data_IF_796958380595
#
_entry.id   IF_796958380595
#
_cell.length_a   1.000
_cell.length_b   1.000
_cell.length_c   1.000
_cell.angle_alpha   90.00
_cell.angle_beta   90.00
_cell.angle_gamma   90.00
#
_symmetry.space_group_name_H-M   'P 1'
#
loop_
_entity.id
_entity.type
_entity.pdbx_description
1 polymer ?
#
# COMPACT_ATOMS: atom_id res chain seq x y z
N UNK A 1 -7.77 19.03 -3.29
CA UNK A 1 -6.30 18.40 -2.92
C UNK A 1 -5.43 19.08 -3.69
N UNK A 2 -4.03 19.01 -3.32
CA UNK A 2 -3.25 19.16 -3.62
C UNK A 2 -2.76 18.49 -4.95
N UNK A 3 -2.30 19.68 -6.07
CA UNK A 3 -2.04 18.79 -7.48
C UNK A 3 -0.84 17.67 -7.34
N UNK A 4 0.11 18.17 -6.39
CA UNK A 4 1.24 16.77 -6.44
C UNK A 4 0.45 15.61 -5.53
N UNK A 5 -0.62 15.34 -4.83
CA UNK A 5 -1.04 14.34 -4.47
C UNK A 5 -2.16 13.57 -5.21
N UNK A 6 -2.66 14.69 -5.97
CA UNK A 6 -3.64 14.06 -7.52
C UNK A 6 -2.87 13.36 -7.78
N UNK A 7 -1.36 13.46 -8.56
CA UNK A 7 -0.81 12.69 -9.37
C UNK A 7 -0.32 11.44 -9.07
N UNK A 8 -0.05 11.24 -7.04
CA UNK A 8 0.41 9.87 -6.59
C UNK A 8 -0.78 9.37 -6.63
N UNK A 9 -2.20 9.72 -6.75
CA UNK A 9 -3.31 8.98 -6.23
C UNK A 9 -3.81 8.53 -7.72
N UNK A 10 -3.29 8.90 -8.86
CA UNK A 10 -3.54 8.38 -10.13
C UNK A 10 -2.29 7.57 -10.44
N UNK A 11 -0.80 7.85 -10.06
CA UNK A 11 -0.15 6.31 -10.16
C UNK A 11 -0.51 5.68 -9.29
N UNK A 12 -1.10 5.68 -8.19
CA UNK A 12 -1.44 4.52 -7.07
C UNK A 12 -2.45 3.66 -7.62
N UNK A 13 -3.52 4.45 -8.20
CA UNK A 13 -5.18 3.93 -8.50
C UNK A 13 -4.96 2.74 -9.56
N UNK A 14 -5.00 1.73 -9.59
CA UNK A 14 -5.38 0.47 -10.06
C UNK A 14 -4.55 -1.16 -9.76
N UNK A 15 -4.32 -2.04 -10.67
CA UNK A 15 -4.23 -3.36 -10.19
C UNK A 15 -2.92 -3.39 -11.13
N UNK A 16 -1.86 -3.79 -9.98
CA UNK A 16 -0.62 -4.11 -10.18
C UNK A 16 -0.32 -5.98 -10.10
N UNK A 17 0.46 -5.99 -10.67
CA UNK A 17 1.02 -7.67 -10.58
C UNK A 17 2.38 -7.86 -11.00
N UNK A 18 3.13 -8.54 -10.13
CA UNK A 18 4.84 -8.93 -10.39
C UNK A 18 5.15 -10.00 -11.33
N UNK A 19 3.84 -10.61 -11.50
CA UNK A 19 3.87 -12.03 -12.58
C UNK A 19 5.24 -12.07 -13.40
N UNK A 20 5.79 -11.04 -14.18
CA UNK A 20 6.96 -10.98 -15.05
C UNK A 20 8.12 -11.19 -14.14
N UNK A 21 8.40 -10.88 -12.76
CA UNK A 21 9.40 -11.05 -12.20
C UNK A 21 9.34 -12.47 -11.50
N UNK A 22 8.24 -12.82 -10.92
CA UNK A 22 8.08 -14.09 -10.47
C UNK A 22 8.34 -15.36 -11.33
N UNK A 23 7.74 -15.16 -12.35
CA UNK A 23 8.18 -15.95 -14.00
C UNK A 23 9.67 -16.30 -14.21
N UNK A 24 9.99 -15.15 -14.23
CA UNK A 24 11.39 -15.03 -14.83
C UNK A 24 12.49 -15.13 -13.55
N UNK A 25 12.25 -15.63 -11.81
CA UNK A 25 13.05 -16.07 -10.79
C UNK A 25 12.72 -16.87 -10.20
N UNK A 26 12.22 -18.43 -10.41
CA UNK A 26 11.54 -19.17 -9.47
C UNK A 26 12.58 -19.87 -8.66
N UNK A 27 12.05 -20.16 -7.34
CA UNK A 27 11.08 -19.37 -6.57
C UNK A 27 11.77 -18.55 -5.89
N UNK A 28 12.14 -17.53 -5.89
CA UNK A 28 12.44 -16.19 -5.30
C UNK A 28 11.39 -15.34 -4.76
N UNK A 29 10.44 -14.71 -5.95
CA UNK A 29 9.53 -13.94 -5.59
C UNK A 29 7.89 -14.80 -6.15
N UNK A 30 7.12 -14.68 -4.91
CA UNK A 30 5.80 -15.20 -5.53
C UNK A 30 4.87 -14.22 -6.20
N UNK A 31 4.23 -14.70 -7.28
CA UNK A 31 3.08 -13.80 -8.01
C UNK A 31 1.93 -13.45 -7.22
N UNK A 32 2.46 -12.42 -7.03
CA UNK A 32 1.78 -11.23 -6.04
C UNK A 32 0.73 -9.91 -6.83
N UNK A 33 -0.17 -9.93 -6.77
CA UNK A 33 -1.55 -8.74 -6.91
C UNK A 33 -1.40 -7.75 -6.03
N UNK A 34 -1.80 -6.71 -6.07
CA UNK A 34 -1.90 -5.18 -4.97
C UNK A 34 -2.80 -4.65 -6.49
N UNK A 35 -4.01 -4.25 -5.68
CA UNK A 35 -4.80 -3.65 -5.74
C UNK A 35 -4.94 -2.05 -4.90
N UNK A 36 -4.97 -0.77 -5.56
CA UNK A 36 -5.42 0.12 -4.87
C UNK A 36 -7.11 0.74 -5.93
N UNK A 37 -7.53 0.58 -4.96
CA UNK A 37 -8.97 1.24 -5.42
C UNK A 37 -9.10 2.72 -4.48
N UNK A 38 -9.72 3.95 -5.60
CA UNK A 38 -10.39 4.61 -4.90
C UNK A 38 -11.51 4.44 -3.91
N UNK A 39 -11.74 5.19 -2.85
CA UNK A 39 -12.76 5.04 -1.80
C UNK A 39 -13.41 6.74 -1.75
N UNK A 40 -14.15 6.98 -2.82
CA UNK A 40 -14.90 8.86 -2.76
C UNK A 40 -15.67 8.39 -1.32
N UNK A 41 -16.47 7.49 -0.75
CA UNK A 41 -17.08 7.70 0.64
C UNK A 41 -16.40 8.20 1.70
N UNK A 42 -15.11 7.76 1.61
CA UNK A 42 -14.23 8.09 3.00
C UNK A 42 -13.55 9.60 2.38
N UNK A 43 -12.42 9.74 3.67
CA UNK A 43 -12.26 11.49 3.32
C UNK A 43 -11.50 11.42 2.40
N UNK A 44 -11.10 12.47 1.72
CA UNK A 44 -10.15 12.48 0.29
C UNK A 44 -8.80 12.15 0.26
N UNK A 45 -8.91 11.69 -0.81
CA UNK A 45 -7.25 11.12 -1.15
C UNK A 45 -7.38 9.72 -0.46
N UNK A 46 -8.18 9.09 0.01
CA UNK A 46 -8.60 7.55 0.53
C UNK A 46 -8.35 6.71 -0.81
N UNK A 47 -7.64 5.22 -0.56
CA UNK A 47 -7.65 4.22 -1.64
C UNK A 47 -7.78 2.97 -0.49
N UNK A 48 -8.60 2.01 -1.08
CA UNK A 48 -8.57 0.71 -0.65
C UNK A 48 -7.35 -0.16 -1.01
N UNK A 49 -6.74 -0.59 -0.56
CA UNK A 49 -5.52 -1.37 -1.08
C UNK A 49 -5.70 -3.06 -0.16
N UNK A 50 -5.90 -3.92 -1.40
CA UNK A 50 -5.55 -5.25 -1.26
C UNK A 50 -4.35 -5.81 -2.09
N UNK A 51 -3.70 -6.58 -1.11
CA UNK A 51 -2.26 -7.27 -0.76
C UNK A 51 -2.75 -8.92 -1.18
N UNK A 52 -2.83 -9.84 -2.32
CA UNK A 52 -3.27 -11.20 -2.48
C UNK A 52 -1.80 -11.90 -3.29
N UNK A 53 -1.94 -13.35 -3.05
CA UNK A 53 -1.00 -14.24 -4.02
C UNK A 53 -1.66 -14.24 -5.48
N UNK A 54 -1.45 -14.19 -6.09
CA UNK A 54 -2.32 -14.22 -7.74
C UNK A 54 -2.83 -15.80 -7.54
N UNK A 55 -2.64 -16.74 -7.01
CA UNK A 55 -3.10 -17.71 -6.78
C UNK A 55 -4.50 -18.28 -6.37
N UNK A 56 -4.84 -17.13 -5.49
CA UNK A 56 -5.97 -16.92 -4.80
C UNK A 56 -6.32 -15.01 -4.02
N UNK A 57 -6.70 -14.69 -4.92
CA UNK A 57 -6.52 -12.95 -5.06
C UNK A 57 -7.90 -12.32 -4.23
N UNK A 58 -8.73 -13.52 -3.86
CA UNK A 58 -9.47 -13.59 -2.91
C UNK A 58 -9.36 -13.55 -1.66
N UNK A 59 -8.49 -14.08 -1.18
CA UNK A 59 -8.00 -14.04 0.37
C UNK A 59 -6.45 -13.09 0.25
N UNK A 60 -6.78 -12.13 0.21
CA UNK A 60 -5.63 -10.94 1.19
C UNK A 60 -5.10 -11.19 1.63
N UNK A 61 -3.48 -11.20 2.24
CA UNK A 61 -2.72 -11.58 3.24
C UNK A 61 -2.81 -9.98 4.05
N UNK A 62 -2.70 -9.02 3.21
CA UNK A 62 -2.84 -7.21 3.53
C UNK A 62 -4.32 -6.62 3.27
N UNK A 63 -4.49 -6.38 3.83
CA UNK A 63 -5.81 -4.95 3.21
C UNK A 63 -5.77 -4.03 3.88
N UNK A 64 -5.61 -2.16 3.64
CA UNK A 64 -5.58 -1.24 3.96
C UNK A 64 -6.44 0.05 3.86
N UNK A 65 -6.85 0.89 4.46
CA UNK A 65 -7.20 2.30 3.68
C UNK A 65 -5.95 3.19 3.53
N UNK A 66 -5.21 2.89 2.44
CA UNK A 66 -4.32 4.21 3.01
C UNK A 66 -5.04 6.11 2.12
N UNK A 67 -4.08 7.08 2.91
CA UNK A 67 -4.69 8.23 2.98
C UNK A 67 -4.00 8.94 2.46
N UNK A 68 -3.84 9.80 1.31
CA UNK A 68 -2.77 10.23 0.85
C UNK A 68 -2.97 11.86 1.07
N UNK A 69 -2.37 12.33 1.80
CA UNK A 69 -2.19 14.04 2.03
C UNK A 69 -1.39 14.61 2.13
N UNK A 70 -1.62 16.36 2.10
CA UNK A 70 -0.55 17.42 2.34
C UNK A 70 -0.23 17.65 3.44
N UNK A 71 0.88 17.12 4.69
CA UNK A 71 0.49 17.87 5.60
C UNK A 71 1.58 18.88 5.77
N UNK A 72 1.85 19.90 6.94
CA UNK A 72 1.86 21.17 6.49
C UNK A 72 3.58 21.09 6.76
N UNK A 73 3.88 20.52 7.88
CA UNK A 73 5.53 20.02 7.70
C UNK A 73 6.14 18.94 7.52
N UNK A 74 5.15 17.78 7.23
CA UNK A 74 6.36 16.41 6.66
C UNK A 74 5.90 16.85 4.84
N UNK A 75 5.21 17.84 4.60
CA UNK A 75 5.10 17.86 2.54
C UNK A 75 4.18 16.29 2.85
N UNK A 76 3.73 15.70 1.30
CA UNK A 76 3.15 14.72 1.06
C UNK A 76 3.62 13.53 1.69
N UNK A 77 2.37 12.96 2.30
CA UNK A 77 2.43 11.75 3.26
C UNK A 77 1.26 10.71 2.88
N UNK A 78 1.41 9.72 3.39
CA UNK A 78 0.21 8.31 3.46
C UNK A 78 0.05 7.92 4.81
N UNK A 79 -1.25 7.90 4.87
CA UNK A 79 -1.20 7.49 6.46
C UNK A 79 -1.85 5.98 6.05
N UNK A 80 -1.52 4.70 6.79
CA UNK A 80 -2.06 3.70 6.94
C UNK A 80 -3.05 3.93 8.15
N UNK A 81 -4.15 3.14 7.63
CA UNK A 81 -5.44 2.79 8.24
C UNK A 81 -5.62 1.28 8.30
N UNK A 82 -5.79 0.53 9.42
CA UNK A 82 -6.07 -0.77 9.49
C UNK A 82 -7.59 -0.74 9.61
N UNK A 83 -8.31 -1.69 9.23
CA UNK A 83 -9.48 -2.17 8.92
C UNK A 83 -10.20 -3.18 10.34
N UNK A 84 -11.32 -2.77 10.93
CA UNK A 84 -11.46 -3.52 12.06
C UNK A 84 -12.38 -4.73 11.02
N UNK A 85 -12.29 -6.37 11.98
CA UNK A 85 -12.57 -7.45 11.22
C UNK A 85 -12.46 -7.32 9.76
N UNK A 86 -10.91 -6.88 9.10
CA UNK A 86 -10.99 -6.63 7.98
C UNK A 86 -11.47 -7.99 6.85
N UNK A 87 -11.76 -9.25 7.60
CA UNK A 87 -11.93 -10.23 6.41
C UNK A 87 -13.48 -9.69 5.95
N UNK A 88 -14.13 -9.08 6.27
CA UNK A 88 -15.87 -8.58 5.96
C UNK A 88 -15.52 -7.86 4.73
N UNK A 89 -14.21 -7.35 4.56
CA UNK A 89 -14.40 -6.35 3.07
C UNK A 89 -12.69 -7.19 2.14
N UNK A 90 -12.81 -8.41 2.38
CA UNK A 90 -11.60 -9.23 1.76
C UNK A 90 -12.47 -9.18 -0.05
N UNK A 91 -11.51 -8.68 -0.80
CA UNK A 91 -12.31 -8.67 -2.74
C UNK A 91 -12.84 -7.38 -2.95
N UNK A 92 -13.14 -6.60 -1.50
CA UNK A 92 -14.21 -5.02 -2.08
C UNK A 92 -13.12 -4.22 -2.94
N UNK A 93 -12.18 -4.25 -3.57
CA UNK A 93 -11.39 -3.42 -4.15
C UNK A 93 -11.62 -3.83 -5.79
N UNK A 94 -12.55 -4.95 -5.75
CA UNK A 94 -12.61 -5.90 -6.95
C UNK A 94 -14.07 -5.48 -6.95
N UNK A 95 -14.90 -5.76 -5.53
CA UNK A 95 -16.69 -5.41 -5.52
C UNK A 95 -17.24 -3.99 -5.11
N UNK A 96 -17.96 -3.40 -6.24
CA UNK A 96 -17.74 -1.86 -5.59
C UNK A 96 -19.46 -1.95 -4.81
N UNK A 97 -20.17 -2.81 -4.59
CA UNK A 97 -20.95 -3.10 -3.67
C UNK A 97 -20.73 -3.12 -1.73
N UNK A 98 -19.43 -3.69 -1.51
CA UNK A 98 -18.84 -4.13 -0.95
C UNK A 98 -18.05 -3.05 -1.04
N UNK A 99 -17.29 -2.05 -1.34
CA UNK A 99 -16.36 -1.56 -0.87
C UNK A 99 -16.97 -0.23 -0.35
N UNK A 100 -18.36 0.21 -0.99
CA UNK A 100 -18.90 0.96 -0.47
C UNK A 100 -19.38 1.03 1.05
N UNK A 101 -19.35 -0.53 1.71
CA UNK A 101 -19.60 -0.88 2.92
C UNK A 101 -17.85 -0.45 3.70
N UNK A 102 -17.33 0.21 3.52
CA UNK A 102 -16.14 0.47 4.16
C UNK A 102 -16.22 2.07 4.64
N UNK A 103 -16.29 2.37 5.86
CA UNK A 103 -16.57 3.15 6.76
C UNK A 103 -15.48 3.95 7.45
N UNK A 104 -15.47 5.46 7.81
CA UNK A 104 -14.64 5.63 8.31
C UNK A 104 -14.40 5.43 10.06
N UNK A 105 -15.85 4.42 10.44
CA UNK A 105 -16.14 4.18 12.06
C UNK A 105 -15.54 2.80 11.71
N UNK A 106 -14.66 1.86 10.62
CA UNK A 106 -14.08 0.37 10.72
C UNK A 106 -12.51 1.11 10.52
N UNK A 107 -12.58 2.22 10.43
CA UNK A 107 -10.95 2.03 10.31
C UNK A 107 -9.94 3.21 11.67
N UNK A 108 -8.89 2.22 12.14
CA UNK A 108 -8.04 2.90 13.30
C UNK A 108 -7.00 3.30 12.42
N UNK A 109 -6.22 4.62 12.32
CA UNK A 109 -4.93 4.48 12.24
C UNK A 109 -4.31 4.09 12.54
N UNK A 110 -2.79 3.61 12.25
CA UNK A 110 -1.81 2.64 12.42
C UNK A 110 -0.60 4.06 12.68
N UNK A 111 -0.59 4.63 13.93
CA UNK A 111 0.62 5.02 14.25
C UNK A 111 2.23 4.71 14.21
N UNK A 112 3.00 6.04 13.49
CA UNK A 112 4.19 5.12 13.57
C UNK A 112 4.31 4.34 12.12
N UNK A 113 3.43 4.46 11.21
CA UNK A 113 3.27 3.96 10.22
C UNK A 113 3.02 4.82 8.99
N UNK A 114 3.34 6.12 8.84
CA UNK A 114 3.24 7.37 8.09
C UNK A 114 3.94 7.08 7.16
N UNK A 115 3.80 7.12 5.59
CA UNK A 115 4.87 7.05 4.22
C UNK A 115 4.92 8.91 4.26
N UNK A 116 6.32 9.04 4.06
CA UNK A 116 6.91 10.29 4.13
C UNK A 116 6.80 10.01 2.26
N UNK A 117 6.60 10.95 1.36
CA UNK A 117 6.86 10.78 0.23
C UNK A 117 7.49 11.97 -0.21
N UNK A 118 8.15 11.90 -1.27
CA UNK A 118 9.03 12.93 -2.12
C UNK A 118 8.60 12.50 -3.84
N UNK A 119 8.86 13.69 -4.49
CA UNK A 119 8.57 13.33 -5.81
C UNK A 119 10.44 12.93 -6.59
N UNK A 120 9.86 11.98 -7.35
CA UNK A 120 11.29 10.92 -7.74
C UNK A 120 11.27 11.57 -9.16
N UNK A 121 12.16 11.92 -9.97
CA UNK A 121 11.29 12.52 -11.59
C UNK A 121 9.87 12.65 -11.87
N UNK A 122 9.69 11.57 -12.74
CA UNK A 122 8.06 11.70 -12.81
C UNK A 122 7.68 10.90 -11.93
N UNK A 123 7.78 9.89 -11.47
CA UNK A 123 7.21 9.14 -9.87
C UNK A 123 7.08 9.67 -8.74
N UNK A 124 6.92 8.94 -7.99
CA UNK A 124 6.96 9.37 -6.30
C UNK A 124 7.64 7.90 -5.60
N UNK A 125 9.01 8.64 -4.68
CA UNK A 125 9.45 7.61 -3.58
C UNK A 125 8.88 7.95 -2.01
N UNK A 126 8.92 6.52 -1.47
CA UNK A 126 8.09 6.99 -0.26
C UNK A 126 8.90 6.01 0.63
N UNK A 127 8.80 6.18 2.06
CA UNK A 127 9.86 5.70 3.10
C UNK A 127 8.34 5.54 4.24
N UNK A 128 8.61 4.20 5.35
CA UNK A 128 8.02 4.50 6.39
C UNK A 128 8.40 5.78 7.47
N UNK A 129 7.83 6.35 7.70
CA UNK A 129 8.38 7.57 9.11
C UNK A 129 9.28 6.78 10.06
N UNK A 130 10.86 7.40 10.56
CA UNK A 130 11.73 6.92 11.34
C UNK A 130 11.27 7.18 12.54
N UNK A 131 11.68 6.04 13.82
CA UNK A 131 11.56 6.03 14.63
C UNK A 131 11.21 4.51 15.58
N UNK A 132 11.16 3.29 14.30
CA UNK A 132 10.68 1.68 14.54
C UNK A 132 9.44 1.89 15.30
N UNK A 133 8.51 2.68 14.97
CA UNK A 133 7.45 2.58 15.84
C UNK A 133 5.94 1.84 14.82
N UNK A 134 6.48 2.20 13.41
CA UNK A 134 5.61 0.79 12.82
C UNK A 134 5.55 -0.42 12.95
N UNK A 135 5.23 -0.99 14.31
CA UNK A 135 4.89 -2.41 15.07
C UNK A 135 4.30 -3.30 14.02
N UNK A 136 5.03 -4.48 14.22
CA UNK A 136 4.19 -5.16 13.06
C UNK A 136 4.53 -6.72 13.97
N UNK A 137 3.26 -7.47 14.21
CA UNK A 137 3.47 -9.10 14.66
C UNK A 137 3.08 -10.04 13.79
N UNK A 138 4.34 -10.88 14.00
CA UNK A 138 4.40 -11.39 12.91
C UNK A 138 5.06 -13.05 13.43
N UNK A 139 4.29 -14.09 13.52
CA UNK A 139 4.52 -15.21 13.99
C UNK A 139 4.95 -15.26 15.05
N UNK A 140 4.44 -14.80 16.40
CA UNK A 140 4.47 -14.33 17.62
C UNK A 140 5.13 -13.16 18.09
N UNK A 141 6.27 -13.08 16.96
CA UNK A 141 7.46 -11.82 17.46
C UNK A 141 6.84 -10.34 16.70
N UNK A 142 7.09 -9.47 17.94
CA UNK A 142 7.58 -7.95 17.44
C UNK A 142 8.36 -7.52 16.74
N UNK A 143 7.51 -7.05 15.63
CA UNK A 143 8.64 -6.32 14.44
C UNK A 143 8.93 -5.13 14.43
N UNK A 144 9.71 -4.23 14.06
CA UNK A 144 9.15 -2.79 13.60
C UNK A 144 9.57 -3.08 11.34
N UNK A 145 8.47 -2.57 11.30
CA UNK A 145 8.67 -2.32 9.63
C UNK A 145 9.56 -1.15 8.95
N UNK A 146 10.32 -1.42 8.08
CA UNK A 146 11.19 -0.27 7.06
C UNK A 146 10.67 -1.02 5.67
N UNK A 147 9.52 -0.26 5.00
CA UNK A 147 9.32 -0.16 3.91
C UNK A 147 9.38 1.00 2.97
N UNK A 148 9.47 0.57 1.89
CA UNK A 148 10.28 2.04 1.36
C UNK A 148 9.18 1.31 -0.31
N UNK A 149 9.18 2.36 -1.21
CA UNK A 149 8.36 2.57 -2.44
C UNK A 149 8.47 3.27 -3.28
N UNK A 150 8.55 2.71 -4.55
CA UNK A 150 9.01 3.94 -5.41
C UNK A 150 7.76 3.83 -6.71
N UNK A 151 7.36 4.75 -7.51
CA UNK A 151 5.78 4.61 -8.40
C UNK A 151 6.17 5.56 -9.34
N UNK A 152 5.93 5.13 -10.57
CA UNK A 152 5.96 5.81 -11.94
C UNK A 152 4.62 5.48 -12.63
N UNK A 153 4.36 5.78 -14.19
CA UNK A 153 3.87 5.86 -14.72
C UNK A 153 4.00 4.31 -15.07
N UNK A 154 2.76 3.46 -14.56
CA UNK A 154 2.46 1.97 -14.99
C UNK A 154 3.01 1.27 -14.47
N UNK A 155 3.70 1.26 -12.76
CA UNK A 155 4.42 0.63 -12.75
C UNK A 155 4.71 0.91 -11.26
N UNK A 156 5.07 0.04 -10.12
CA UNK A 156 5.58 0.05 -8.94
C UNK A 156 6.58 -0.86 -8.60
N UNK A 157 7.01 -0.38 -7.52
CA UNK A 157 8.79 -1.10 -6.91
C UNK A 157 8.29 -0.96 -5.80
N UNK A 158 8.05 -2.11 -4.53
CA UNK A 158 8.18 -2.15 -2.79
C UNK A 158 9.33 -2.92 -2.10
N UNK A 159 9.77 -2.61 -1.06
CA UNK A 159 10.55 -3.41 -0.52
C UNK A 159 9.94 -3.17 0.70
N UNK A 160 9.55 -4.29 1.73
CA UNK A 160 9.00 -4.28 2.80
C UNK A 160 9.54 -5.34 3.77
N UNK A 161 10.71 -4.82 4.78
CA UNK A 161 10.81 -5.47 5.58
C UNK A 161 10.70 -5.44 7.53
N UNK A 162 11.09 -6.54 7.79
CA UNK A 162 10.75 -6.41 9.49
C UNK A 162 11.91 -6.76 9.90
N UNK A 163 12.32 -5.69 11.48
CA UNK A 163 13.44 -6.16 12.00
C UNK A 163 13.08 -5.86 13.36
N UNK A 164 13.67 -6.61 14.44
CA UNK A 164 13.69 -6.67 15.84
C UNK A 164 14.32 -5.18 16.24
N UNK A 165 12.70 -5.30 17.05
CA UNK A 165 12.84 -3.55 18.11
C UNK A 165 14.38 -3.53 18.80
N UNK A 166 14.83 -4.53 19.40
CA UNK A 166 15.90 -4.37 20.37
C UNK A 166 17.26 -4.92 19.94
N UNK A 167 17.53 -5.63 18.80
CA UNK A 167 18.66 -6.18 18.42
C UNK A 167 18.49 -5.42 17.31
N UNK A 168 17.81 -4.67 16.20
CA UNK A 168 17.71 -4.40 14.53
C UNK A 168 18.24 -5.55 13.63
N UNK A 169 18.12 -7.17 13.92
CA UNK A 169 18.25 -7.78 13.17
C UNK A 169 17.16 -8.24 12.05
N UNK A 170 17.53 -7.96 11.45
CA UNK A 170 16.13 -8.89 10.00
C UNK A 170 15.41 -9.86 10.31
N UNK A 171 14.50 -9.82 10.70
CA UNK A 171 13.67 -10.61 11.02
C UNK A 171 13.03 -11.49 9.90
N UNK A 172 12.16 -10.64 8.79
CA UNK A 172 11.53 -11.27 7.51
C UNK A 172 11.14 -10.35 6.77
N UNK A 173 11.51 -10.51 5.17
CA UNK A 173 10.62 -9.46 4.42
C UNK A 173 11.90 -9.85 2.96
N UNK A 174 11.78 -9.09 1.77
CA UNK A 174 12.48 -9.78 0.98
C UNK A 174 13.75 -9.57 0.96
N UNK A 175 14.54 -10.74 0.95
CA UNK A 175 15.80 -11.04 1.11
C UNK A 175 16.95 -10.88 -0.54
N UNK A 176 15.60 -11.20 -1.41
CA UNK A 176 15.85 -11.42 -2.89
C UNK A 176 16.11 -9.90 -3.54
N UNK A 177 15.76 -8.95 -2.64
CA UNK A 177 15.26 -7.50 -3.34
C UNK A 177 14.11 -6.95 -3.43
N UNK A 178 13.86 -6.03 -4.41
CA UNK A 178 12.73 -5.58 -4.06
C UNK A 178 11.46 -6.31 -5.20
N UNK A 179 10.43 -6.14 -4.79
CA UNK A 179 9.48 -6.62 -5.71
C UNK A 179 8.78 -5.31 -6.92
N UNK A 180 8.97 -6.07 -8.16
CA UNK A 180 8.50 -5.10 -9.21
C UNK A 180 6.61 -5.43 -9.91
N UNK A 181 6.13 -4.74 -9.82
CA UNK A 181 5.08 -4.96 -10.27
C UNK A 181 4.42 -3.59 -11.39
N UNK A 182 4.23 -4.41 -12.70
CA UNK A 182 3.14 -3.55 -13.82
C UNK A 182 2.14 -3.41 -13.40
N UNK A 183 1.24 -2.40 -13.58
CA UNK A 183 0.01 -2.08 -13.83
C UNK A 183 -0.54 -2.40 -15.14
N UNK A 184 -1.34 -3.51 -14.93
CA UNK A 184 -2.58 -4.49 -15.42
C UNK A 184 -4.01 -3.87 -15.92
N UNK A 185 -4.37 -2.76 -14.57
CA UNK A 185 -5.39 -2.15 -14.81
C UNK A 185 -5.25 -0.63 -13.97
N UNK A 186 -6.07 0.49 -14.82
CA UNK A 186 -5.57 1.83 -14.21
C UNK A 186 -7.08 1.80 -13.72
N UNK A 187 -7.17 2.59 -12.13
CA UNK A 187 -8.60 3.48 -11.99
C UNK A 187 -8.76 4.79 -11.58
N UNK A 188 -7.87 5.12 -12.39
CA UNK A 188 -7.26 7.00 -12.03
C UNK A 188 -8.36 7.48 -12.46
N UNK A 189 -9.51 7.07 -13.37
CA UNK A 189 -10.24 7.31 -14.28
C UNK A 189 -11.60 7.92 -12.76
N UNK A 190 -11.31 6.80 -11.84
CA UNK A 190 -12.70 6.80 -10.66
C UNK A 190 -12.29 7.78 -9.32
N UNK A 191 -11.17 8.77 -9.29
CA UNK A 191 -10.50 9.73 -8.68
C UNK A 191 -11.87 10.77 -8.93
N UNK A 192 -12.57 11.17 -8.12
CA UNK A 192 -13.40 12.25 -7.99
C UNK A 192 -12.83 13.55 -8.20
N UNK A 193 -13.53 14.19 -9.33
CA UNK A 193 -12.81 15.29 -9.87
C UNK A 193 -12.75 16.87 -8.37
N UNK A 194 -13.34 16.65 -7.20
CA UNK A 194 -13.35 17.36 -6.31
C UNK A 194 -12.04 16.62 -5.10
N UNK A 195 -11.44 15.87 -5.42
CA UNK A 195 -10.16 15.48 -5.01
C UNK A 195 -9.01 16.41 -5.76
#
# INVERSE_FOLDING_TARGET
>A
MALIARRLLEQLSGVFSNEAQAVANPPLFASIQVVFRPTPQLAPGSLLLEQAYALDPSQPYRIRVLRVRHHQEQGLIIENWALHHEERFYGATMDLERLVQVQQQDLTMLQGCTYLVEKAGEGFRGEVEPGCNCRVQRAGRDTYLVSRFEVGEGWLRTTDQGFDPQTHDHVWGGVAGAFDFERTSSFAAELPETW
#
